data_IF_577669591996
#
_entry.id   IF_577669591996
#
_cell.length_a   1.000
_cell.length_b   1.000
_cell.length_c   1.000
_cell.angle_alpha   90.00
_cell.angle_beta   90.00
_cell.angle_gamma   90.00
#
_symmetry.space_group_name_H-M   'P 1'
#
loop_
_entity.id
_entity.type
_entity.pdbx_description
1 polymer ?
#
# COMPACT_ATOMS: atom_id res chain seq x y z
N UNK A 1 28.10 -13.23 -42.42
CA UNK A 1 28.37 -12.13 -41.62
C UNK A 1 29.23 -12.75 -40.53
N UNK A 2 30.36 -12.58 -40.19
CA UNK A 2 30.35 -12.73 -38.89
C UNK A 2 29.98 -11.96 -37.37
N UNK A 3 29.51 -12.28 -36.75
CA UNK A 3 28.99 -12.10 -35.00
C UNK A 3 29.73 -12.37 -34.30
N UNK A 4 30.32 -10.82 -33.95
CA UNK A 4 31.31 -10.97 -32.62
C UNK A 4 30.28 -10.61 -31.44
N UNK A 5 30.24 -11.76 -30.60
CA UNK A 5 29.59 -11.61 -29.44
C UNK A 5 30.06 -11.85 -28.23
N UNK A 6 30.47 -11.22 -27.46
CA UNK A 6 30.57 -11.06 -25.88
C UNK A 6 29.86 -12.29 -24.88
N UNK A 7 30.51 -13.26 -24.18
CA UNK A 7 30.10 -14.51 -23.41
C UNK A 7 29.60 -13.73 -21.80
N UNK A 8 28.56 -12.73 -21.72
CA UNK A 8 28.46 -12.41 -20.58
C UNK A 8 27.88 -13.36 -19.28
N UNK A 9 27.76 -14.63 -19.68
CA UNK A 9 27.74 -15.04 -18.78
C UNK A 9 29.33 -15.37 -17.59
N UNK A 10 30.03 -14.79 -18.41
CA UNK A 10 31.59 -15.17 -17.86
C UNK A 10 32.16 -13.96 -17.04
N UNK A 11 31.01 -12.64 -17.41
CA UNK A 11 31.24 -11.29 -16.56
C UNK A 11 31.35 -11.52 -14.85
N UNK A 12 30.71 -12.36 -14.36
CA UNK A 12 30.69 -12.93 -12.81
C UNK A 12 32.10 -12.97 -12.44
N UNK A 13 32.99 -13.98 -13.52
CA UNK A 13 34.38 -14.31 -13.29
C UNK A 13 35.24 -13.31 -13.00
N UNK A 14 34.96 -12.06 -14.22
CA UNK A 14 36.25 -11.09 -14.75
C UNK A 14 35.86 -9.91 -14.11
N UNK A 15 34.60 -9.94 -13.38
CA UNK A 15 34.42 -8.43 -12.92
C UNK A 15 34.36 -8.33 -11.10
N UNK A 16 35.04 -8.33 -9.91
CA UNK A 16 35.05 -8.26 -8.96
C UNK A 16 34.57 -7.62 -8.22
N UNK A 17 34.03 -6.81 -8.96
CA UNK A 17 32.86 -5.54 -7.72
C UNK A 17 31.60 -6.01 -8.61
N UNK A 18 30.66 -6.49 -7.31
CA UNK A 18 29.63 -6.93 -8.51
C UNK A 18 28.57 -5.52 -8.65
N UNK A 19 28.58 -4.06 -7.94
CA UNK A 19 27.80 -2.88 -8.73
C UNK A 19 28.21 -2.50 -10.10
N UNK A 20 29.48 -2.94 -10.41
CA UNK A 20 30.33 -2.44 -11.94
C UNK A 20 29.52 -3.76 -12.41
N UNK A 21 29.27 -5.11 -11.77
CA UNK A 21 29.32 -5.98 -13.08
C UNK A 21 27.42 -5.62 -13.19
N UNK A 22 26.87 -5.11 -12.54
CA UNK A 22 25.61 -5.13 -12.38
C UNK A 22 25.33 -3.97 -13.60
N UNK A 23 26.08 -2.81 -13.48
CA UNK A 23 26.06 -1.88 -14.43
C UNK A 23 26.60 -2.04 -15.76
N UNK A 24 27.61 -3.03 -15.94
CA UNK A 24 27.51 -3.75 -17.37
C UNK A 24 26.80 -4.80 -17.91
N UNK A 25 25.88 -5.58 -17.10
CA UNK A 25 24.87 -5.88 -17.35
C UNK A 25 23.64 -5.30 -17.68
N UNK A 26 23.55 -4.68 -16.91
CA UNK A 26 22.44 -3.20 -17.49
C UNK A 26 22.51 -2.37 -18.68
N UNK A 27 24.02 -2.12 -18.99
CA UNK A 27 23.51 -1.53 -20.70
C UNK A 27 24.05 -2.63 -21.82
N UNK A 28 23.60 -4.18 -21.87
CA UNK A 28 23.54 -4.82 -22.73
C UNK A 28 22.59 -5.52 -23.13
N UNK A 29 21.80 -4.79 -24.11
CA UNK A 29 20.69 -5.49 -24.99
C UNK A 29 20.68 -7.00 -24.82
N UNK A 30 19.50 -7.46 -24.23
CA UNK A 30 18.92 -8.86 -24.74
C UNK A 30 19.44 -9.68 -23.99
N UNK A 31 19.99 -9.35 -22.75
CA UNK A 31 20.57 -10.29 -21.00
C UNK A 31 19.81 -9.48 -20.03
N UNK A 32 18.48 -10.03 -20.16
CA UNK A 32 17.55 -8.87 -19.37
C UNK A 32 17.24 -10.12 -18.28
N UNK A 33 17.23 -11.81 -18.36
CA UNK A 33 17.40 -12.85 -18.03
C UNK A 33 18.10 -12.88 -16.49
N UNK A 34 19.48 -12.66 -17.42
CA UNK A 34 21.26 -12.81 -17.16
C UNK A 34 21.36 -12.26 -15.86
N UNK A 35 20.50 -10.53 -15.80
CA UNK A 35 20.91 -9.25 -15.12
C UNK A 35 20.27 -9.66 -13.85
N UNK A 36 18.97 -10.12 -14.48
CA UNK A 36 17.59 -10.68 -13.24
C UNK A 36 18.38 -11.77 -11.98
N UNK A 37 18.60 -12.68 -12.93
CA UNK A 37 19.24 -13.75 -11.88
C UNK A 37 20.08 -13.60 -11.42
N UNK A 38 21.47 -12.67 -11.87
CA UNK A 38 22.16 -12.51 -11.25
C UNK A 38 22.56 -11.24 -10.13
N UNK A 39 21.48 -10.18 -10.48
CA UNK A 39 20.72 -9.48 -8.88
C UNK A 39 20.33 -10.44 -8.30
N UNK A 40 19.42 -11.17 -8.25
CA UNK A 40 18.81 -11.86 -7.22
C UNK A 40 20.18 -12.45 -6.60
N UNK A 41 20.66 -13.19 -7.06
CA UNK A 41 21.81 -14.15 -6.50
C UNK A 41 22.69 -13.05 -5.66
N UNK A 42 23.03 -11.99 -5.94
CA UNK A 42 23.88 -10.52 -5.48
C UNK A 42 23.84 -10.66 -4.34
N UNK A 43 21.69 -10.16 -3.85
CA UNK A 43 20.91 -9.64 -3.23
C UNK A 43 20.95 -11.00 -2.13
N UNK A 44 21.07 -12.16 -2.50
CA UNK A 44 20.69 -13.41 -1.62
C UNK A 44 22.50 -13.68 -1.09
N UNK A 45 23.16 -13.19 -1.54
CA UNK A 45 24.34 -13.41 -0.98
C UNK A 45 24.79 -12.43 -0.31
N UNK A 46 24.10 -11.05 -0.18
CA UNK A 46 24.23 -9.75 0.41
C UNK A 46 25.54 -9.42 0.01
N UNK A 47 25.79 -9.45 -1.40
CA UNK A 47 27.32 -9.21 -1.73
C UNK A 47 27.23 -7.69 -2.35
N UNK A 48 26.08 -7.41 -1.73
CA UNK A 48 26.30 -5.60 -1.90
C UNK A 48 25.53 -4.46 -1.03
N UNK A 49 25.76 -3.21 -0.41
CA UNK A 49 25.20 -2.83 -0.09
C UNK A 49 24.28 -2.20 -0.18
N UNK A 50 23.22 -1.31 0.99
CA UNK A 50 22.22 -0.48 0.30
C UNK A 50 22.46 0.37 -0.80
N UNK A 51 23.66 0.92 -0.13
CA UNK A 51 23.85 2.73 -1.63
C UNK A 51 24.06 1.59 -2.66
N UNK A 52 24.66 0.70 -3.29
CA UNK A 52 24.91 -0.44 -4.43
C UNK A 52 23.70 -0.51 -4.75
N UNK A 53 22.79 -0.86 -4.03
CA UNK A 53 21.67 -1.67 -4.64
C UNK A 53 20.33 -0.20 -4.84
N UNK A 54 20.51 0.82 -4.47
CA UNK A 54 19.41 2.22 -4.46
C UNK A 54 20.11 2.62 -6.02
N UNK A 55 21.84 2.51 -6.33
CA UNK A 55 22.31 2.85 -7.40
C UNK A 55 21.89 1.92 -8.72
N UNK A 56 21.60 0.55 -8.43
CA UNK A 56 21.22 -0.59 -9.19
C UNK A 56 19.81 -0.22 -9.75
N UNK A 57 18.81 0.23 -8.59
CA UNK A 57 17.44 0.43 -8.91
C UNK A 57 17.29 1.57 -9.61
N UNK A 58 18.18 3.07 -9.16
CA UNK A 58 18.01 4.04 -10.49
C UNK A 58 18.24 3.96 -11.12
N UNK A 59 18.83 3.03 -11.72
CA UNK A 59 19.49 2.50 -13.30
C UNK A 59 18.23 2.21 -13.92
N UNK A 60 17.94 1.04 -13.46
CA UNK A 60 16.64 0.69 -13.84
C UNK A 60 14.91 1.44 -14.00
N UNK A 61 14.97 2.36 -13.20
CA UNK A 61 13.93 3.54 -13.03
C UNK A 61 14.53 4.44 -13.37
N UNK A 62 15.20 4.62 -13.61
CA UNK A 62 16.05 6.21 -14.54
C UNK A 62 15.89 5.93 -15.73
N UNK A 63 15.84 4.54 -17.01
CA UNK A 63 16.07 3.86 -18.35
C UNK A 63 14.42 4.06 -18.48
N UNK A 64 13.65 3.86 -17.72
CA UNK A 64 12.13 4.06 -17.69
C UNK A 64 11.24 4.92 -18.06
N UNK A 65 11.49 6.12 -17.20
CA UNK A 65 11.37 7.72 -17.45
C UNK A 65 11.75 8.06 -18.19
N UNK A 66 13.10 8.13 -19.08
CA UNK A 66 13.61 8.91 -20.24
C UNK A 66 13.03 8.32 -21.38
N UNK A 67 13.00 7.07 -21.45
CA UNK A 67 12.59 6.75 -22.81
C UNK A 67 11.56 6.94 -23.54
N UNK A 68 10.59 7.18 -22.48
CA UNK A 68 9.24 7.47 -23.63
C UNK A 68 9.19 9.52 -24.31
N UNK A 69 10.43 9.76 -23.57
CA UNK A 69 10.37 11.12 -24.18
C UNK A 69 11.37 11.88 -25.35
N UNK A 70 11.71 10.38 -25.98
CA UNK A 70 12.73 11.19 -27.42
C UNK A 70 12.19 10.05 -28.02
N UNK A 71 11.67 9.11 -28.94
CA UNK A 71 11.16 8.96 -30.18
C UNK A 71 10.41 10.00 -31.07
N UNK A 72 11.56 10.86 -31.96
CA UNK A 72 11.18 11.84 -33.18
C UNK A 72 12.33 12.05 -33.45
N UNK A 73 13.30 11.92 -34.21
CA UNK A 73 14.61 12.59 -34.69
C UNK A 73 15.05 11.61 -36.02
N UNK A 74 13.79 11.72 -37.12
CA UNK A 74 14.52 11.89 -38.80
C UNK A 74 15.80 10.34 -39.17
N UNK A 75 15.03 9.76 -39.77
CA UNK A 75 15.62 9.35 -41.07
C UNK A 75 15.35 9.61 -42.33
N UNK A 76 16.64 10.17 -42.63
CA UNK A 76 16.90 10.65 -44.26
C UNK A 76 18.65 10.61 -44.88
N UNK A 77 18.34 9.89 -45.88
CA UNK A 77 19.14 10.04 -47.32
C UNK A 77 20.59 8.82 -47.13
N UNK A 78 20.60 7.59 -48.10
CA UNK A 78 21.42 7.29 -49.00
C UNK A 78 22.45 7.82 -49.03
N UNK A 79 23.39 6.61 -49.69
CA UNK A 79 25.07 7.59 -50.25
C UNK A 79 25.69 6.05 -50.21
N UNK A 80 26.55 5.44 -51.05
CA UNK A 80 27.28 4.58 -51.48
C UNK A 80 29.27 4.85 -50.51
N UNK A 81 29.09 3.54 -49.85
CA UNK A 81 30.52 3.02 -50.39
C UNK A 81 30.89 1.19 -49.08
N UNK A 82 31.23 0.26 -49.72
CA UNK A 82 31.57 -0.65 -49.12
C UNK A 82 32.99 -0.79 -48.32
N UNK A 83 33.18 -0.12 -47.00
CA UNK A 83 33.77 -0.71 -46.20
C UNK A 83 33.21 -1.66 -45.18
N UNK A 84 33.35 -2.13 -44.53
CA UNK A 84 32.55 -3.17 -43.65
C UNK A 84 32.73 -2.10 -42.14
N UNK A 85 31.31 -1.59 -42.42
CA UNK A 85 30.58 -0.86 -41.07
C UNK A 85 30.47 -1.91 -40.33
N UNK A 86 31.17 -1.98 -38.75
CA UNK A 86 30.02 -2.28 -37.59
C UNK A 86 29.17 -1.85 -37.82
N UNK A 87 27.78 -2.49 -38.37
CA UNK A 87 26.45 -2.28 -37.54
C UNK A 87 26.36 -2.01 -36.06
N UNK A 88 26.63 -1.10 -35.78
CA UNK A 88 26.66 -1.05 -33.73
C UNK A 88 25.00 -1.06 -33.83
N UNK A 89 23.81 -1.61 -33.16
CA UNK A 89 22.87 -1.87 -32.88
C UNK A 89 22.85 -0.59 -31.83
N UNK A 90 21.54 0.50 -32.12
CA UNK A 90 21.64 1.90 -30.97
C UNK A 90 21.20 1.16 -29.90
N UNK A 91 22.01 1.99 -28.98
CA UNK A 91 21.81 1.10 -27.26
C UNK A 91 20.42 1.37 -27.03
N UNK A 92 19.80 0.11 -26.67
CA UNK A 92 18.83 -0.06 -25.78
C UNK A 92 19.05 -0.40 -24.26
N UNK A 93 18.73 0.25 -23.52
CA UNK A 93 19.26 0.39 -22.42
C UNK A 93 17.63 -1.16 -22.10
N UNK A 94 18.72 -1.15 -20.59
CA UNK A 94 17.65 -2.75 -20.26
C UNK A 94 16.31 -2.20 -19.51
N UNK A 95 15.30 -2.07 -19.83
CA UNK A 95 13.97 -1.93 -19.57
C UNK A 95 13.56 -3.77 -18.34
N UNK A 96 13.48 -3.10 -16.96
CA UNK A 96 12.67 -3.98 -16.39
C UNK A 96 11.24 -3.48 -15.93
N UNK A 97 10.35 -3.94 -16.00
CA UNK A 97 9.00 -3.78 -15.70
C UNK A 97 9.03 -4.21 -14.39
N UNK A 98 7.99 -3.69 -13.70
CA UNK A 98 7.66 -3.57 -12.45
C UNK A 98 6.74 -4.96 -12.06
N UNK A 99 6.37 -5.62 -12.57
CA UNK A 99 5.73 -6.81 -12.43
C UNK A 99 6.85 -8.10 -12.77
N UNK A 100 7.46 -8.07 -13.70
CA UNK A 100 9.32 -8.55 -13.53
C UNK A 100 10.26 -8.71 -12.41
N UNK A 101 10.15 -6.83 -11.71
CA UNK A 101 10.71 -6.85 -10.73
C UNK A 101 10.59 -7.37 -9.45
N UNK A 102 9.11 -7.84 -9.26
CA UNK A 102 8.50 -8.56 -8.14
C UNK A 102 8.45 -9.65 -8.42
N UNK A 103 8.04 -10.53 -9.56
CA UNK A 103 8.20 -12.02 -9.72
C UNK A 103 9.47 -12.51 -9.61
N UNK A 104 10.77 -11.85 -10.15
CA UNK A 104 11.91 -12.52 -10.50
C UNK A 104 12.85 -12.08 -9.15
N UNK A 105 12.69 -11.14 -8.69
CA UNK A 105 13.26 -10.75 -7.76
C UNK A 105 12.60 -10.53 -6.32
N UNK A 106 11.72 -9.68 -5.87
CA UNK A 106 11.40 -9.38 -4.50
C UNK A 106 10.39 -10.70 -4.20
N UNK A 107 9.86 -11.21 -4.56
CA UNK A 107 9.25 -12.49 -4.36
C UNK A 107 10.05 -13.54 -3.90
N UNK A 108 10.62 -13.92 -5.07
CA UNK A 108 12.30 -15.00 -4.70
C UNK A 108 12.97 -14.60 -3.43
N UNK A 109 12.86 -13.54 -3.03
CA UNK A 109 13.50 -12.28 -1.89
C UNK A 109 12.57 -13.03 -0.54
N UNK A 110 11.78 -12.64 -0.37
CA UNK A 110 10.57 -12.46 0.49
C UNK A 110 11.10 -14.15 1.06
N UNK A 111 10.41 -14.92 -0.15
CA UNK A 111 10.40 -16.44 0.44
C UNK A 111 11.89 -17.20 1.02
N UNK A 112 12.88 -16.02 1.14
CA UNK A 112 14.10 -17.28 1.22
C UNK A 112 14.05 -17.18 3.27
N UNK A 113 14.41 -17.68 3.73
CA UNK A 113 14.47 -17.69 5.12
C UNK A 113 15.67 -17.49 5.63
N UNK A 114 16.91 -17.80 5.00
CA UNK A 114 18.11 -17.86 5.22
C UNK A 114 18.16 -15.88 5.37
N UNK A 115 17.37 -15.20 4.74
CA UNK A 115 17.77 -13.38 5.22
C UNK A 115 16.67 -13.09 6.28
N UNK A 116 17.31 -12.15 6.87
CA UNK A 116 16.89 -11.26 8.06
C UNK A 116 15.40 -10.76 7.07
N UNK A 117 14.38 -10.55 7.48
CA UNK A 117 13.12 -9.69 7.18
C UNK A 117 12.98 -8.63 6.85
N UNK A 118 13.96 -7.95 7.75
CA UNK A 118 14.31 -6.69 7.56
C UNK A 118 15.38 -6.05 6.55
N UNK A 119 16.58 -7.02 6.12
CA UNK A 119 16.98 -6.87 5.13
C UNK A 119 16.53 -6.93 3.93
N UNK A 120 15.45 -7.36 3.65
CA UNK A 120 14.04 -7.54 2.47
C UNK A 120 13.14 -6.70 2.64
N UNK A 121 12.57 -6.10 3.93
CA UNK A 121 11.99 -4.97 3.96
C UNK A 121 12.89 -3.53 3.47
N UNK A 122 14.59 -3.35 3.73
CA UNK A 122 15.33 -2.27 3.47
C UNK A 122 15.47 -2.28 1.72
N UNK A 123 15.50 -3.45 1.35
CA UNK A 123 15.64 -3.61 -0.01
C UNK A 123 14.12 -2.91 -0.91
N UNK A 124 13.19 -3.17 -0.36
CA UNK A 124 12.08 -3.32 -0.81
C UNK A 124 11.58 -1.88 -0.89
N UNK A 125 12.10 -0.82 0.35
CA UNK A 125 11.82 0.35 0.02
C UNK A 125 13.31 1.51 -0.36
N UNK A 126 14.37 0.19 -1.05
CA UNK A 126 15.22 1.17 -1.90
C UNK A 126 14.69 1.20 -3.32
N UNK A 127 13.62 0.26 -3.31
CA UNK A 127 13.08 -0.45 -4.69
C UNK A 127 11.69 0.98 -4.99
N UNK A 128 10.68 0.91 -3.72
CA UNK A 128 9.88 1.99 -3.48
C UNK A 128 10.60 3.52 -3.88
N UNK A 129 12.00 3.92 -3.35
CA UNK A 129 12.20 5.17 -3.37
C UNK A 129 13.07 5.21 -4.53
N UNK A 130 13.17 4.34 -5.64
CA UNK A 130 13.80 4.37 -7.17
C UNK A 130 12.13 4.71 -8.10
N UNK A 131 11.72 4.13 -7.55
CA UNK A 131 9.65 4.63 -8.35
C UNK A 131 9.45 6.32 -7.72
N UNK A 132 10.02 6.13 -6.58
CA UNK A 132 9.44 8.01 -6.59
C UNK A 132 10.32 8.83 -7.55
N UNK A 133 11.82 8.69 -7.10
CA UNK A 133 13.11 9.32 -7.71
C UNK A 133 12.76 9.81 -9.12
N UNK A 134 11.96 8.43 -9.89
CA UNK A 134 11.90 8.59 -11.23
C UNK A 134 10.55 8.67 -11.83
N UNK A 135 9.36 9.16 -10.94
CA UNK A 135 7.80 9.76 -10.72
C UNK A 135 7.25 8.79 -11.32
N UNK A 136 7.46 7.47 -11.20
CA UNK A 136 6.72 6.33 -11.77
C UNK A 136 6.07 5.98 -10.57
N UNK A 137 4.56 5.67 -10.98
CA UNK A 137 3.73 5.23 -9.87
C UNK A 137 3.89 3.97 -9.64
N UNK A 138 3.72 3.37 -8.10
CA UNK A 138 4.04 1.91 -7.70
C UNK A 138 3.05 1.27 -7.85
N UNK A 139 2.92 0.29 -8.54
CA UNK A 139 1.77 -0.69 -8.78
C UNK A 139 0.85 -1.19 -7.52
N UNK A 140 -0.45 -1.58 -7.38
CA UNK A 140 -1.35 -1.79 -6.08
C UNK A 140 -0.65 -2.88 -5.45
N UNK A 141 0.21 -3.76 -6.21
CA UNK A 141 0.78 -5.65 -5.82
C UNK A 141 1.58 -5.11 -4.64
N UNK A 142 2.72 -4.22 -5.44
CA UNK A 142 3.98 -3.81 -5.06
C UNK A 142 3.81 -3.39 -3.66
N UNK A 143 2.95 -2.28 -3.27
CA UNK A 143 2.49 -1.55 -2.62
C UNK A 143 1.65 -2.49 -1.16
N UNK A 144 1.26 -3.52 -1.47
CA UNK A 144 0.55 -4.23 -0.60
C UNK A 144 1.75 -5.31 0.05
N UNK A 145 2.43 -6.29 -0.98
CA UNK A 145 3.48 -6.45 -0.76
C UNK A 145 4.67 -5.89 0.27
N UNK A 146 4.90 -4.61 0.30
CA UNK A 146 5.59 -4.03 0.52
C UNK A 146 5.30 -3.71 1.95
N UNK A 147 4.13 -3.60 2.71
CA UNK A 147 3.09 -3.30 3.55
C UNK A 147 3.39 -4.37 4.34
N UNK A 148 2.98 -5.82 4.15
CA UNK A 148 3.00 -7.25 4.42
C UNK A 148 4.58 -7.63 4.89
N UNK A 149 5.62 -7.07 4.14
CA UNK A 149 6.69 -7.19 4.49
C UNK A 149 7.48 -6.34 5.43
N UNK A 150 7.04 -5.24 5.58
CA UNK A 150 7.29 -3.98 6.62
C UNK A 150 6.32 -4.60 8.19
N UNK A 151 5.48 -5.29 7.93
CA UNK A 151 4.59 -5.51 9.00
C UNK A 151 5.43 -6.75 9.56
N UNK A 152 5.64 -8.08 9.18
CA UNK A 152 6.31 -9.27 9.22
C UNK A 152 8.02 -9.13 9.86
N UNK A 153 8.61 -7.66 9.03
CA UNK A 153 9.95 -7.64 9.76
C UNK A 153 10.03 -6.93 11.26
N UNK A 154 8.38 -6.39 11.69
CA UNK A 154 8.28 -5.53 12.66
C UNK A 154 8.73 -3.99 12.80
N UNK A 155 8.73 -3.67 11.80
CA UNK A 155 8.82 -2.46 11.09
C UNK A 155 7.69 -1.27 11.36
N UNK A 156 6.96 -1.33 12.60
CA UNK A 156 5.52 -0.33 11.84
C UNK A 156 5.59 0.77 12.01
N UNK A 157 6.90 1.39 12.92
CA UNK A 157 7.28 2.91 12.61
C UNK A 157 8.07 3.58 11.14
N UNK A 158 8.49 2.73 10.18
CA UNK A 158 8.75 3.01 8.54
C UNK A 158 7.01 2.75 8.36
N UNK A 159 6.62 1.76 8.18
CA UNK A 159 5.19 1.44 7.93
C UNK A 159 4.42 2.96 8.13
N UNK A 160 4.04 3.12 9.27
CA UNK A 160 3.72 4.47 9.49
C UNK A 160 3.78 5.57 8.82
N UNK A 161 5.56 6.11 8.93
CA UNK A 161 6.00 7.08 8.17
C UNK A 161 5.78 7.14 6.57
N UNK A 162 5.77 5.98 6.09
CA UNK A 162 5.32 5.73 4.41
C UNK A 162 4.27 6.34 4.31
N UNK A 163 2.61 5.59 5.16
CA UNK A 163 1.84 6.09 5.29
C UNK A 163 1.23 7.75 5.02
N UNK A 164 2.00 7.91 6.27
CA UNK A 164 1.96 9.66 6.77
C UNK A 164 2.09 10.53 5.94
N UNK A 165 3.18 10.22 5.60
CA UNK A 165 3.86 11.45 4.42
C UNK A 165 3.20 10.65 2.70
N UNK A 166 2.20 10.12 2.65
CA UNK A 166 1.95 9.70 1.18
C UNK A 166 2.39 9.27 0.73
N UNK A 167 3.68 8.79 0.65
CA UNK A 167 4.65 7.99 -0.55
C UNK A 167 3.81 6.52 -1.07
N UNK A 168 2.45 6.45 -0.49
CA UNK A 168 2.19 5.24 -1.13
C UNK A 168 0.45 5.72 -1.68
N UNK A 169 0.32 5.69 -2.84
CA UNK A 169 -1.42 5.97 -3.08
C UNK A 169 -1.95 5.23 -2.35
N UNK A 170 -3.31 6.25 -1.97
CA UNK A 170 -4.56 5.52 -1.12
C UNK A 170 -5.06 4.76 -2.25
N UNK A 171 -5.73 3.51 -1.70
CA UNK A 171 -6.42 2.44 -2.20
C UNK A 171 -7.37 2.13 -1.32
N UNK A 172 -8.61 1.46 -1.33
CA UNK A 172 -9.34 0.52 -0.43
C UNK A 172 -8.47 -0.71 -0.27
N UNK A 173 -8.04 -1.80 -1.14
CA UNK A 173 -7.22 -2.58 -0.63
C UNK A 173 -6.51 -2.18 0.52
N UNK A 174 -5.65 -1.19 0.28
CA UNK A 174 -4.32 -0.69 1.32
C UNK A 174 -4.99 -0.30 2.66
N UNK A 175 -6.50 0.27 2.22
CA UNK A 175 -7.10 0.91 3.61
C UNK A 175 -7.56 -0.78 4.75
N UNK A 176 -7.90 -1.48 4.14
CA UNK A 176 -8.25 -2.81 4.59
C UNK A 176 -7.20 -3.33 5.39
N UNK A 177 -6.04 -3.61 4.72
CA UNK A 177 -4.99 -3.99 4.87
C UNK A 177 -4.01 -2.78 6.28
N UNK A 178 -4.36 -2.09 6.39
CA UNK A 178 -3.71 -1.72 7.58
C UNK A 178 -4.71 -1.18 8.52
N UNK A 179 -5.78 -1.65 8.25
CA UNK A 179 -6.82 -2.01 9.50
C UNK A 179 -6.61 -3.05 10.23
N UNK A 180 -6.12 -4.02 9.56
CA UNK A 180 -5.75 -5.94 9.90
C UNK A 180 -4.54 -5.72 10.62
N UNK A 181 -3.76 -4.37 10.70
CA UNK A 181 -2.39 -4.43 11.27
C UNK A 181 -2.58 -3.61 12.72
N UNK A 182 -3.61 -3.48 12.93
CA UNK A 182 -4.21 -2.16 13.87
C UNK A 182 -3.36 -2.67 15.20
N UNK A 183 -4.03 -4.04 15.27
CA UNK A 183 -3.23 -4.96 16.55
C UNK A 183 -1.82 -4.46 17.33
N UNK A 184 -0.78 -3.75 16.26
CA UNK A 184 0.20 -4.32 16.65
C UNK A 184 0.36 -2.37 16.49
N UNK A 185 -0.33 -1.54 15.73
CA UNK A 185 -0.12 -0.21 15.98
C UNK A 185 -1.31 0.41 15.54
N UNK A 186 -2.33 1.28 16.66
CA UNK A 186 -2.90 1.65 16.81
C UNK A 186 -3.34 2.59 15.62
N UNK A 187 -2.23 3.54 15.53
CA UNK A 187 -2.34 5.09 14.88
C UNK A 187 -2.46 4.53 12.91
N UNK A 188 -2.54 3.01 12.98
CA UNK A 188 -2.94 2.37 11.90
C UNK A 188 -4.32 2.72 11.26
N UNK A 189 -4.82 2.43 12.42
CA UNK A 189 -6.47 2.40 12.29
C UNK A 189 -7.19 3.78 12.01
N UNK A 190 -6.69 5.00 12.13
CA UNK A 190 -6.94 6.20 12.20
C UNK A 190 -6.55 6.22 10.38
N UNK A 191 -4.97 5.80 10.37
CA UNK A 191 -4.35 6.33 8.90
C UNK A 191 -5.34 5.21 7.69
N UNK A 192 -5.93 3.97 7.78
CA UNK A 192 -6.79 3.22 7.26
C UNK A 192 -8.62 3.93 7.19
N UNK A 193 -9.09 4.70 8.30
CA UNK A 193 -10.11 5.18 8.25
C UNK A 193 -9.86 6.70 7.04
N UNK A 194 -8.92 6.75 7.13
CA UNK A 194 -8.67 8.74 6.58
C UNK A 194 -8.81 7.66 5.29
N UNK A 195 -7.96 7.10 4.62
CA UNK A 195 -7.80 6.61 3.01
C UNK A 195 -9.35 6.09 2.95
N UNK A 196 -9.91 5.32 3.47
CA UNK A 196 -11.15 5.39 3.73
C UNK A 196 -11.96 6.48 2.95
N UNK A 197 -11.63 7.24 3.66
CA UNK A 197 -12.78 8.35 3.98
C UNK A 197 -12.62 9.51 2.82
N UNK A 198 -11.19 9.41 2.20
CA UNK A 198 -10.44 10.17 1.17
C UNK A 198 -11.11 9.15 -0.25
N UNK A 199 -11.48 7.83 -0.34
CA UNK A 199 -11.71 7.12 -1.29
C UNK A 199 -13.28 7.20 -1.51
N UNK A 200 -13.97 7.92 -0.11
CA UNK A 200 -15.55 8.01 -0.47
C UNK A 200 -15.96 6.60 0.08
N UNK A 201 -15.54 5.97 0.89
CA UNK A 201 -15.99 4.51 1.39
C UNK A 201 -16.34 4.37 2.76
N UNK A 202 -17.72 4.95 2.21
CA UNK A 202 -18.36 5.55 3.84
C UNK A 202 -19.06 4.42 4.46
N UNK A 203 -19.80 3.55 3.91
CA UNK A 203 -20.11 2.14 4.47
C UNK A 203 -19.48 1.77 4.74
N UNK A 204 -18.09 1.30 4.18
CA UNK A 204 -16.99 0.61 4.78
C UNK A 204 -16.46 1.02 5.70
N UNK A 205 -16.50 2.19 6.22
CA UNK A 205 -15.85 2.85 7.50
C UNK A 205 -16.95 2.62 8.75
N UNK A 206 -18.10 2.54 8.18
CA UNK A 206 -19.27 2.41 9.46
C UNK A 206 -19.03 0.82 9.68
N UNK A 207 -18.97 0.00 8.62
CA UNK A 207 -18.99 -1.62 9.36
C UNK A 207 -17.56 -1.68 9.94
N UNK A 208 -16.57 -1.26 9.41
CA UNK A 208 -15.27 -1.80 10.37
C UNK A 208 -15.30 -0.61 12.03
N UNK A 209 -15.82 -0.05 11.95
CA UNK A 209 -16.37 0.87 13.29
C UNK A 209 -17.51 -0.02 14.29
N UNK A 210 -17.82 -0.91 13.60
CA UNK A 210 -19.04 -1.77 14.27
C UNK A 210 -18.65 -3.33 14.43
N UNK A 211 -18.16 -3.92 13.93
CA UNK A 211 -17.01 -4.75 13.82
C UNK A 211 -16.32 -4.39 15.25
N UNK A 212 -15.60 -3.51 15.53
CA UNK A 212 -14.53 -3.02 16.37
C UNK A 212 -15.54 -2.34 17.77
N UNK A 213 -16.51 -2.93 17.78
CA UNK A 213 -17.79 -2.06 18.87
C UNK A 213 -17.63 -0.67 19.19
N UNK A 214 -17.18 0.07 18.20
CA UNK A 214 -16.82 1.58 18.45
C UNK A 214 -18.28 2.26 17.84
N UNK A 215 -19.51 1.58 18.28
CA UNK A 215 -20.59 1.82 17.94
C UNK A 215 -21.47 3.71 18.05
N UNK A 216 -20.95 4.41 19.39
CA UNK A 216 -20.78 5.77 18.87
C UNK A 216 -20.20 6.26 18.10
N UNK A 217 -18.88 6.14 17.77
CA UNK A 217 -17.89 7.24 16.56
C UNK A 217 -18.78 6.56 15.23
N UNK A 218 -18.85 5.30 15.01
CA UNK A 218 -20.00 4.95 13.67
C UNK A 218 -20.62 6.07 14.18
N UNK A 219 -22.04 6.07 14.54
CA UNK A 219 -23.13 6.45 14.42
C UNK A 219 -22.73 8.05 14.60
N UNK A 220 -21.91 8.54 15.21
CA UNK A 220 -21.42 10.09 15.09
C UNK A 220 -20.68 10.60 13.71
N UNK A 221 -20.31 9.34 12.78
CA UNK A 221 -19.64 9.72 11.62
C UNK A 221 -20.87 9.77 10.36
N UNK A 222 -21.79 8.91 10.76
CA UNK A 222 -23.18 9.15 10.11
C UNK A 222 -23.50 10.28 9.83
N UNK A 223 -23.53 10.77 11.40
CA UNK A 223 -24.34 11.85 11.56
C UNK A 223 -24.12 13.13 10.96
N UNK A 224 -22.35 12.94 11.13
CA UNK A 224 -21.63 14.70 10.43
C UNK A 224 -21.70 14.39 9.28
N UNK A 225 -22.10 13.18 8.20
CA UNK A 225 -21.44 13.10 6.96
C UNK A 225 -23.11 13.26 6.29
N UNK A 226 -24.30 12.94 6.46
CA UNK A 226 -25.74 12.61 6.27
C UNK A 226 -25.45 11.55 5.71
N UNK A 227 -25.17 10.46 6.16
CA UNK A 227 -24.97 9.05 5.52
C UNK A 227 -26.18 8.84 5.65
N UNK A 228 -26.77 7.85 4.03
CA UNK A 228 -27.56 6.79 4.02
C UNK A 228 -28.44 6.41 5.46
N UNK A 229 -29.48 6.54 5.09
CA UNK A 229 -31.23 6.16 6.83
C UNK A 229 -30.75 4.61 6.54
N UNK A 230 -30.40 3.51 5.74
CA UNK A 230 -30.06 2.61 5.15
C UNK A 230 -28.69 1.79 6.64
N UNK A 231 -27.95 2.78 6.66
CA UNK A 231 -26.68 1.94 7.53
C UNK A 231 -27.03 2.06 9.39
N UNK A 232 -27.87 3.20 9.56
CA UNK A 232 -28.90 3.68 10.44
C UNK A 232 -29.27 2.05 11.44
N UNK A 233 -30.03 1.48 10.74
CA UNK A 233 -30.58 -0.21 11.01
C UNK A 233 -29.44 -0.63 11.39
N UNK A 234 -28.78 -1.22 10.76
CA UNK A 234 -27.47 -2.17 11.45
C UNK A 234 -26.31 -1.37 12.42
N UNK A 235 -26.46 -0.30 12.33
CA UNK A 235 -25.87 0.73 13.68
C UNK A 235 -26.90 0.22 15.08
N UNK A 236 -27.86 0.24 15.15
CA UNK A 236 -28.85 -0.50 15.88
C UNK A 236 -29.00 -1.66 16.24
N UNK A 237 -29.04 -2.32 15.78
CA UNK A 237 -28.57 -3.94 16.21
C UNK A 237 -27.51 -4.30 16.90
N UNK A 238 -26.39 -4.02 16.20
CA UNK A 238 -25.34 -3.89 16.95
C UNK A 238 -25.29 -3.19 18.33
N UNK A 239 -25.98 -2.05 18.26
CA UNK A 239 -26.28 -1.38 19.96
C UNK A 239 -26.96 -2.47 20.40
N UNK A 240 -27.49 -2.78 20.04
CA UNK A 240 -28.61 -3.97 20.95
C UNK A 240 -28.16 -5.34 21.29
N UNK A 241 -26.66 -5.92 20.74
CA UNK A 241 -26.22 -7.21 21.05
C UNK A 241 -25.08 -6.68 21.64
N UNK A 242 -24.37 -5.34 21.90
CA UNK A 242 -23.32 -5.26 22.20
C UNK A 242 -22.79 -4.21 23.03
N UNK A 243 -23.76 -3.32 23.45
CA UNK A 243 -23.40 -1.82 23.90
C UNK A 243 -24.03 -2.29 25.55
N UNK A 244 -23.90 -1.15 26.48
CA UNK A 244 -24.27 -1.12 28.19
C UNK A 244 -25.61 -0.47 27.50
N UNK A 245 -26.65 -0.30 28.48
CA UNK A 245 -27.99 0.63 28.79
C UNK A 245 -27.82 1.47 28.40
N UNK A 246 -27.05 2.52 28.82
CA UNK A 246 -26.94 3.68 28.70
C UNK A 246 -26.37 4.07 27.54
N UNK A 247 -25.28 3.75 26.79
CA UNK A 247 -25.14 3.84 24.92
C UNK A 247 -26.43 4.05 24.38
N UNK A 248 -27.34 2.75 24.76
CA UNK A 248 -28.67 2.25 23.67
C UNK A 248 -29.58 3.62 24.00
N UNK A 249 -29.55 4.11 25.17
CA UNK A 249 -30.35 5.36 25.51
C UNK A 249 -30.02 6.19 24.60
N UNK A 250 -28.58 6.76 25.02
CA UNK A 250 -28.05 7.98 24.33
C UNK A 250 -28.46 7.95 22.68
N UNK A 251 -28.24 6.91 21.90
CA UNK A 251 -28.35 6.62 20.54
C UNK A 251 -30.18 6.90 19.92
N UNK A 252 -30.75 6.18 21.17
CA UNK A 252 -32.58 6.53 20.91
C UNK A 252 -32.60 7.79 21.58
N UNK A 253 -32.48 8.81 22.04
CA UNK A 253 -32.69 9.56 22.41
C UNK A 253 -32.01 10.65 21.08
N UNK A 254 -30.99 10.89 20.82
CA UNK A 254 -30.70 10.89 19.70
C UNK A 254 -31.32 10.62 18.76
N UNK A 255 -31.43 9.65 18.14
CA UNK A 255 -33.06 9.30 16.76
C UNK A 255 -34.26 9.60 17.15
N UNK A 256 -34.92 9.93 18.67
CA UNK A 256 -35.93 10.45 19.01
C UNK A 256 -35.93 12.25 18.84
N UNK A 257 -35.02 12.91 18.82
CA UNK A 257 -34.33 14.11 18.66
C UNK A 257 -34.63 14.31 17.11
N UNK A 258 -33.84 13.35 15.75
CA UNK A 258 -34.39 13.43 15.03
C UNK A 258 -35.55 12.95 14.02
N UNK A 259 -36.53 12.77 15.04
CA UNK A 259 -37.52 11.73 14.56
C UNK A 259 -38.59 13.41 14.23
N UNK A 260 -38.08 14.32 14.61
CA UNK A 260 -39.08 15.28 14.32
C UNK A 260 -39.13 15.81 12.75
N UNK A 261 -38.28 14.59 11.43
CA UNK A 261 -37.82 15.16 9.86
C UNK A 261 -38.13 13.62 9.31
N UNK A 262 -38.42 11.97 10.29
CA UNK A 262 -38.70 11.26 9.55
C UNK A 262 -39.07 9.61 10.14
N UNK A 263 -40.28 8.68 9.84
CA UNK A 263 -40.99 8.08 10.28
C UNK A 263 -40.52 6.49 10.31
N UNK A 264 -39.37 6.68 9.44
CA UNK A 264 -38.57 5.28 9.84
C UNK A 264 -38.02 5.03 10.91
N UNK A 265 -37.60 5.86 11.79
CA UNK A 265 -36.68 6.34 13.02
C UNK A 265 -37.84 5.46 14.38
N UNK A 266 -39.42 5.61 14.06
CA UNK A 266 -40.01 5.17 15.16
C UNK A 266 -40.27 3.86 15.26
N UNK A 267 -40.68 2.49 14.38
CA UNK A 267 -40.28 1.27 14.34
C UNK A 267 -39.05 0.65 15.01
N UNK A 268 -37.74 1.32 14.51
CA UNK A 268 -36.54 0.79 14.94
C UNK A 268 -36.07 0.93 16.16
N UNK A 269 -36.58 2.22 16.93
CA UNK A 269 -36.17 3.13 18.22
C UNK A 269 -37.40 2.26 19.54
N UNK A 270 -38.29 2.09 18.81
CA UNK A 270 -39.07 0.88 19.72
C UNK A 270 -39.11 -0.30 20.21
N UNK A 271 -38.32 -0.93 19.26
CA UNK A 271 -37.96 -2.10 18.91
C UNK A 271 -36.76 -2.51 20.27
N UNK A 272 -35.98 -1.43 20.57
CA UNK A 272 -34.53 -0.84 21.51
C UNK A 272 -34.96 -1.20 22.68
N UNK A 273 -35.99 -1.02 23.26
CA UNK A 273 -36.71 -0.75 24.73
C UNK A 273 -38.22 -0.93 25.20
N UNK A 274 -38.26 -1.94 26.12
CA UNK A 274 -39.04 -2.06 26.67
C UNK A 274 -39.92 -1.24 27.64
N UNK A 275 -41.03 -0.52 27.80
CA UNK A 275 -41.63 0.94 27.89
C UNK A 275 -40.81 0.79 29.67
N UNK A 276 -40.80 -0.56 30.01
CA UNK A 276 -40.38 -0.12 31.81
C UNK A 276 -38.46 0.11 31.94
N UNK A 277 -37.80 -0.20 30.71
CA UNK A 277 -36.54 -0.19 30.28
C UNK A 277 -36.11 1.04 29.95
N UNK A 278 -36.97 1.81 29.85
CA UNK A 278 -36.61 3.20 29.26
C UNK A 278 -36.96 3.97 30.55
N UNK A 279 -38.37 3.60 31.46
CA UNK A 279 -37.93 4.34 32.60
C UNK A 279 -37.12 4.12 33.73
N UNK A 280 -36.31 2.83 34.28
CA UNK A 280 -35.13 2.49 34.60
C UNK A 280 -33.90 3.34 34.24
N UNK A 281 -33.75 3.89 32.90
CA UNK A 281 -32.94 4.03 32.32
C UNK A 281 -32.99 5.63 32.40
N UNK A 282 -33.65 6.77 32.50
CA UNK A 282 -34.04 7.93 32.91
C UNK A 282 -33.56 8.23 34.27
N UNK A 283 -33.66 7.47 34.65
CA UNK A 283 -33.53 7.11 36.71
C UNK A 283 -31.93 6.89 36.56
N UNK A 284 -31.17 6.23 35.96
CA UNK A 284 -30.04 5.83 35.93
C UNK A 284 -29.16 7.48 35.57
N UNK A 285 -29.42 7.59 34.09
CA UNK A 285 -28.95 9.04 34.19
C UNK A 285 -29.16 10.01 34.73
N UNK A 286 -30.44 10.14 35.39
CA UNK A 286 -30.68 11.51 36.30
C UNK A 286 -29.84 11.28 37.77
N UNK A 287 -29.10 9.94 37.86
CA UNK A 287 -28.77 9.45 39.12
C UNK A 287 -27.00 10.08 39.05
N UNK A 288 -26.38 9.72 37.11
CA UNK A 288 -25.14 10.26 36.76
C UNK A 288 -25.08 11.48 37.13
N UNK A 289 -26.18 12.17 36.55
CA UNK A 289 -26.12 13.80 36.39
C UNK A 289 -25.84 14.31 37.95
N UNK A 290 -26.13 13.81 39.04
CA UNK A 290 -26.30 14.69 40.45
C UNK A 290 -24.71 13.75 40.52
N UNK A 291 -23.51 13.07 40.24
CA UNK A 291 -22.21 13.06 40.91
C UNK A 291 -21.32 14.11 40.30
N UNK A 292 -21.46 14.82 39.34
CA UNK A 292 -20.63 15.76 38.67
C UNK A 292 -21.37 17.18 39.52
N UNK A 293 -20.70 17.64 40.59
CA UNK A 293 -20.77 18.57 41.15
C UNK A 293 -19.41 18.40 42.32
#
# INVERSE_FOLDING_TARGET
>A
MYSIRLKNEHAQLEIADKQTMLEYLARRSNEKKLFVTTLLACLKARALSLRQIRKVFAMLTGVTGKSSASENSVENGSGSSQKPVLDCEKYASLAVTQQEMQSSVLIPLREEVSLPESYVANIMLQYLRSLFDAEITPEAYLIEMVVETLAEAGEMSKLQQIVTYRVINDSKPLAFLLLSYEARCSTLFQSGVDILARNKASDEIVEVMLEKKQIVDAFRFIDVRNLNDALIPKVVEAANQHCVRQTRYAIKEHLTEKKAKASLYKSIGDELYTAEEVKGASEEQATCALFEI
#
